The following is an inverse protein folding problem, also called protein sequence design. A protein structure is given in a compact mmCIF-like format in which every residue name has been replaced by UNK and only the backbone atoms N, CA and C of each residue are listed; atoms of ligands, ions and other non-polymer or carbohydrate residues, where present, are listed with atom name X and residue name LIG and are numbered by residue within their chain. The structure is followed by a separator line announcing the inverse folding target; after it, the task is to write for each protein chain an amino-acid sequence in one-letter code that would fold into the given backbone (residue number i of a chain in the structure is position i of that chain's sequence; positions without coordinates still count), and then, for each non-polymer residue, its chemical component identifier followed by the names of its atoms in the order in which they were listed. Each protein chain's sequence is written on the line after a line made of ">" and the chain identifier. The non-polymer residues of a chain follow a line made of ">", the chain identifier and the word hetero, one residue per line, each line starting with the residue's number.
data_IF_562253529640
#
_entry.id   IF_562253529640
#
_cell.length_a   1.000
_cell.length_b   1.000
_cell.length_c   1.000
_cell.angle_alpha   90.00
_cell.angle_beta   90.00
_cell.angle_gamma   90.00
#
_symmetry.space_group_name_H-M   'P 1'
#
loop_
_entity.id
_entity.type
_entity.pdbx_description
1 polymer ?
#
# COMPACT_ATOMS: atom_id res chain seq x y z
N UNK A 1 -10.58 -1.28 -15.89
CA UNK A 1 -10.86 -2.25 -16.12
C UNK A 1 -10.43 -3.36 -17.53
N UNK A 2 -9.91 -4.30 -17.55
CA UNK A 2 -9.95 -4.91 -18.76
C UNK A 2 -11.65 -5.69 -19.11
N UNK A 3 -11.94 -6.54 -17.79
CA UNK A 3 -13.54 -7.10 -18.30
C UNK A 3 -14.49 -5.40 -18.51
N UNK A 4 -15.17 -5.81 -19.52
CA UNK A 4 -16.34 -5.41 -20.29
C UNK A 4 -17.32 -5.28 -18.96
N UNK A 5 -17.58 -6.51 -17.83
CA UNK A 5 -19.03 -6.30 -17.51
C UNK A 5 -18.29 -5.76 -15.73
N UNK A 6 -17.43 -5.74 -15.96
CA UNK A 6 -16.53 -4.50 -14.35
C UNK A 6 -16.35 -3.20 -15.01
N UNK A 7 -16.49 -2.60 -15.83
CA UNK A 7 -16.15 -1.50 -16.62
C UNK A 7 -17.89 -1.32 -16.86
N UNK A 8 -18.59 -2.07 -17.25
CA UNK A 8 -20.35 -1.49 -16.90
C UNK A 8 -20.98 -1.28 -15.44
N UNK A 9 -20.18 -2.16 -14.67
CA UNK A 9 -20.51 -2.07 -12.97
C UNK A 9 -20.21 -0.58 -12.42
N UNK A 10 -18.70 -0.91 -12.50
CA UNK A 10 -17.68 0.75 -12.16
C UNK A 10 -17.69 1.53 -12.83
N UNK A 11 -18.90 2.43 -13.41
CA UNK A 11 -19.11 3.24 -14.45
C UNK A 11 -19.62 4.43 -13.48
N UNK A 12 -19.67 5.54 -13.81
CA UNK A 12 -20.62 6.45 -13.64
C UNK A 12 -20.16 7.36 -12.40
N UNK A 13 -21.26 6.93 -11.41
CA UNK A 13 -21.06 7.17 -10.45
C UNK A 13 -21.03 6.39 -9.45
N UNK A 14 -21.21 5.07 -10.04
CA UNK A 14 -20.58 3.81 -9.09
C UNK A 14 -19.21 3.41 -8.79
N UNK A 15 -18.52 4.23 -7.63
CA UNK A 15 -17.24 3.97 -7.37
C UNK A 15 -16.90 2.76 -7.40
N UNK A 16 -15.82 2.71 -7.60
CA UNK A 16 -15.59 1.12 -7.03
C UNK A 16 -14.45 1.08 -5.42
N UNK A 17 -14.86 0.02 -4.76
CA UNK A 17 -14.00 0.44 -3.38
C UNK A 17 -12.65 0.15 -3.66
N UNK A 18 -11.96 0.87 -2.62
CA UNK A 18 -10.44 1.06 -3.06
C UNK A 18 -9.50 -0.48 -3.05
N UNK A 19 -10.46 -1.22 -2.11
CA UNK A 19 -9.64 -2.54 -1.56
C UNK A 19 -9.48 -3.52 -3.12
N UNK A 20 -11.09 -3.85 -3.20
CA UNK A 20 -11.53 -4.11 -5.08
C UNK A 20 -10.86 -3.86 -6.04
N UNK A 21 -10.56 -2.53 -6.23
CA UNK A 21 -9.27 -2.28 -7.07
C UNK A 21 -8.45 -2.46 -7.02
N UNK A 22 -7.53 -2.20 -5.89
CA UNK A 22 -6.05 -2.46 -5.81
C UNK A 22 -6.12 -4.32 -5.74
N UNK A 23 -6.79 -5.36 -5.18
CA UNK A 23 -6.56 -6.45 -6.05
C UNK A 23 -6.86 -6.57 -6.87
N UNK A 24 -7.81 -6.68 -7.59
CA UNK A 24 -7.68 -6.29 -9.60
C UNK A 24 -6.81 -5.69 -10.10
N UNK A 25 -5.93 -4.72 -9.60
CA UNK A 25 -5.16 -3.91 -10.14
C UNK A 25 -3.64 -5.15 -9.91
N UNK A 26 -3.61 -5.67 -8.83
CA UNK A 26 -2.38 -6.59 -8.61
C UNK A 26 -2.79 -7.64 -9.64
N UNK A 27 -4.17 -8.59 -9.34
CA UNK A 27 -4.35 -9.51 -10.29
C UNK A 27 -4.19 -9.14 -12.22
N UNK A 28 -3.98 -7.82 -12.39
CA UNK A 28 -3.63 -7.53 -13.78
C UNK A 28 -4.79 -7.43 -14.23
N UNK A 29 -6.47 -7.38 -13.82
CA UNK A 29 -7.58 -7.37 -13.90
C UNK A 29 -8.39 -5.94 -14.11
N UNK A 30 -7.40 -4.48 -13.66
CA UNK A 30 -7.66 -3.16 -13.68
C UNK A 30 -6.58 -2.36 -14.06
N UNK A 31 -6.12 -1.42 -14.07
CA UNK A 31 -5.08 -0.62 -14.36
C UNK A 31 -5.48 1.02 -14.50
N UNK A 32 -4.18 1.64 -14.31
CA UNK A 32 -4.44 2.90 -13.86
C UNK A 32 -4.51 3.99 -15.39
N UNK A 33 -5.31 4.65 -15.82
CA UNK A 33 -5.49 6.05 -16.75
C UNK A 33 -4.22 6.86 -16.85
N UNK A 34 -3.26 6.79 -16.80
CA UNK A 34 -1.92 7.56 -16.29
C UNK A 34 -1.06 7.46 -15.42
N UNK A 35 -0.28 8.41 -15.05
CA UNK A 35 0.81 8.17 -13.95
C UNK A 35 -0.35 7.49 -12.07
N UNK A 36 0.19 6.15 -11.80
CA UNK A 36 -0.22 6.39 -10.59
C UNK A 36 -0.34 6.90 -9.37
N UNK A 37 0.72 7.81 -9.18
CA UNK A 37 0.41 8.22 -7.85
C UNK A 37 -0.44 9.73 -8.24
N UNK A 38 -0.35 10.31 -8.98
CA UNK A 38 -1.05 11.58 -9.91
C UNK A 38 -2.91 10.72 -9.32
N UNK A 39 -3.09 9.08 -9.94
CA UNK A 39 -4.25 9.09 -10.11
C UNK A 39 -4.76 9.03 -8.57
N UNK A 40 -3.67 8.41 -7.90
CA UNK A 40 -4.38 8.33 -6.12
C UNK A 40 -4.19 9.17 -5.25
N UNK A 41 -3.66 10.34 -5.61
CA UNK A 41 -3.75 11.58 -5.21
C UNK A 41 -5.49 11.73 -5.19
N UNK A 42 -6.30 11.55 -6.29
CA UNK A 42 -7.47 11.93 -6.40
C UNK A 42 -8.72 10.80 -6.37
N UNK A 43 -8.07 9.86 -5.47
CA UNK A 43 -8.41 8.25 -5.16
C UNK A 43 -9.71 8.91 -4.51
N UNK A 44 -10.48 9.64 -3.71
CA UNK A 44 -11.60 9.89 -2.80
C UNK A 44 -12.42 10.57 -4.57
N UNK A 45 -12.18 10.57 -5.63
CA UNK A 45 -13.08 11.13 -6.74
C UNK A 45 -13.42 9.84 -7.32
N UNK A 46 -12.52 8.64 -7.57
CA UNK A 46 -13.14 7.76 -8.36
C UNK A 46 -13.26 6.34 -7.75
N UNK A 47 -12.81 6.28 -6.31
CA UNK A 47 -12.70 4.88 -5.03
C UNK A 47 -13.83 5.44 -4.13
N UNK A 48 -13.88 4.76 -3.73
CA UNK A 48 -14.65 4.68 -2.15
C UNK A 48 -14.39 3.80 -1.43
N UNK A 49 -14.07 4.15 0.20
CA UNK A 49 -13.66 3.78 1.25
C UNK A 49 -14.96 3.17 2.05
N UNK A 50 -15.23 1.56 1.21
CA UNK A 50 -16.47 1.14 2.20
C UNK A 50 -15.69 0.32 2.33
N UNK A 51 -16.41 -0.59 3.32
CA UNK A 51 -16.48 -1.91 4.32
C UNK A 51 -17.23 -3.36 3.12
N UNK A 52 -16.24 -3.76 2.33
CA UNK A 52 -16.52 -4.87 1.78
C UNK A 52 -17.19 -6.34 2.49
N UNK A 53 -17.42 -6.98 1.78
CA UNK A 53 -17.83 -8.45 2.65
C UNK A 53 -16.76 -8.92 2.95
N UNK A 54 -15.73 -9.02 1.72
CA UNK A 54 -14.67 -9.70 2.24
C UNK A 54 -13.72 -9.16 3.52
N UNK A 55 -13.41 -8.26 3.35
CA UNK A 55 -13.39 -7.08 4.64
C UNK A 55 -13.63 -7.63 5.88
N UNK A 56 -15.56 -7.65 6.02
CA UNK A 56 -15.91 -8.32 7.10
C UNK A 56 -15.70 -9.20 7.51
N UNK A 57 -15.38 -10.52 6.55
CA UNK A 57 -14.76 -11.96 6.39
C UNK A 57 -13.56 -11.77 7.26
N UNK A 58 -12.95 -11.00 6.58
CA UNK A 58 -11.53 -11.18 7.26
C UNK A 58 -11.30 -10.91 8.47
N UNK A 59 -11.62 -9.94 9.16
CA UNK A 59 -11.67 -8.87 10.15
C UNK A 59 -12.64 -9.91 10.94
N UNK A 60 -13.34 -10.90 11.17
CA UNK A 60 -14.37 -11.73 11.55
C UNK A 60 -13.34 -13.20 11.92
N UNK A 61 -13.13 -13.34 10.84
CA UNK A 61 -12.18 -14.69 10.72
C UNK A 61 -10.83 -15.14 10.74
N UNK A 62 -10.09 -13.80 10.30
CA UNK A 62 -8.60 -14.28 10.72
C UNK A 62 -7.89 -13.33 11.49
N UNK A 63 -8.63 -11.58 11.22
CA UNK A 63 -7.93 -11.04 12.47
C UNK A 63 -8.36 -10.61 13.62
N UNK A 64 -9.68 -10.99 13.84
CA UNK A 64 -10.27 -11.11 15.35
C UNK A 64 -9.93 -12.41 16.11
N UNK A 65 -9.49 -13.65 15.52
CA UNK A 65 -8.73 -14.83 16.15
C UNK A 65 -7.47 -14.50 16.05
N UNK A 66 -6.76 -13.93 15.65
CA UNK A 66 -4.92 -13.82 15.48
C UNK A 66 -5.04 -12.39 16.60
N UNK A 67 -5.72 -11.72 16.84
CA UNK A 67 -5.62 -10.56 18.26
C UNK A 67 -6.14 -11.33 19.45
N UNK A 68 -7.18 -12.66 19.56
CA UNK A 68 -7.08 -13.01 20.60
C UNK A 68 -6.06 -14.16 21.26
N UNK A 69 -5.88 -15.14 20.27
CA UNK A 69 -4.81 -16.37 20.20
C UNK A 69 -3.19 -15.85 20.30
N UNK A 70 -2.90 -14.68 20.20
CA UNK A 70 -1.45 -14.46 19.88
C UNK A 70 -0.47 -15.59 19.62
N UNK A 71 -0.59 -16.55 18.79
CA UNK A 71 0.50 -17.67 18.75
C UNK A 71 1.91 -17.40 17.84
N UNK A 72 2.70 -17.87 18.49
CA UNK A 72 4.23 -17.29 17.98
C UNK A 72 4.53 -17.71 16.55
N UNK A 73 3.67 -18.91 15.94
CA UNK A 73 3.54 -19.64 14.69
C UNK A 73 2.99 -18.84 13.70
N UNK A 74 1.93 -17.97 14.52
CA UNK A 74 1.05 -17.17 13.55
C UNK A 74 2.11 -15.92 13.26
N UNK A 75 2.94 -14.89 14.39
CA UNK A 75 3.66 -13.86 14.36
C UNK A 75 4.83 -14.53 13.31
N UNK A 76 5.72 -15.94 12.95
CA UNK A 76 6.42 -16.84 12.38
C UNK A 76 5.93 -16.59 10.70
N UNK A 77 4.67 -17.08 10.69
CA UNK A 77 4.29 -16.95 9.33
C UNK A 77 4.25 -15.42 8.61
N UNK A 78 3.33 -14.51 9.30
CA UNK A 78 3.42 -13.31 8.81
C UNK A 78 4.85 -12.59 8.60
N UNK A 79 5.42 -12.75 9.67
CA UNK A 79 6.52 -11.67 10.09
C UNK A 79 7.77 -12.44 8.31
N UNK A 80 8.30 -13.92 8.67
CA UNK A 80 9.58 -14.54 7.87
C UNK A 80 9.12 -14.14 6.83
N UNK A 81 8.29 -13.85 5.53
CA UNK A 81 8.47 -13.41 4.60
C UNK A 81 9.02 -11.62 4.27
N UNK A 82 8.71 -11.58 5.20
CA UNK A 82 9.52 -10.15 4.93
C UNK A 82 10.87 -9.43 5.53
N UNK A 83 11.41 -10.93 6.14
CA UNK A 83 12.73 -10.77 6.66
C UNK A 83 13.42 -11.50 5.75
N UNK A 84 13.01 -12.94 5.13
CA UNK A 84 13.74 -13.77 4.26
C UNK A 84 14.47 -13.13 2.83
N UNK A 85 13.57 -11.65 2.88
CA UNK A 85 14.47 -10.87 1.03
C UNK A 85 15.46 -10.20 1.72
N UNK A 86 15.51 -10.27 2.78
CA UNK A 86 16.68 -9.81 3.55
C UNK A 86 17.20 -8.30 2.99
N UNK A 87 18.34 -7.68 3.24
CA UNK A 87 18.17 -5.94 3.26
C UNK A 87 18.85 -5.56 2.38
N UNK A 88 19.10 -6.37 0.82
CA UNK A 88 19.53 -5.84 -0.28
C UNK A 88 18.25 -5.42 -1.02
N UNK A 89 17.07 -5.90 -1.05
CA UNK A 89 15.70 -5.73 -1.66
C UNK A 89 15.33 -3.97 -0.76
N UNK A 90 15.65 -3.63 0.19
CA UNK A 90 15.00 -2.88 1.27
C UNK A 90 16.60 -1.66 0.79
N UNK A 91 17.30 -1.66 0.53
CA UNK A 91 19.08 -1.05 -0.09
C UNK A 91 18.72 -0.64 -1.60
N UNK A 92 17.98 -1.16 -1.79
CA UNK A 92 17.47 -0.66 -3.64
C UNK A 92 16.71 0.56 -3.39
N UNK A 93 16.17 0.78 -2.20
CA UNK A 93 15.17 2.32 -2.45
C UNK A 93 15.36 3.05 -0.77
N UNK A 94 16.15 2.52 -0.23
CA UNK A 94 15.96 3.25 1.00
C UNK A 94 17.55 3.88 1.28
N UNK A 95 19.04 3.23 0.73
CA UNK A 95 19.61 3.85 0.42
C UNK A 95 20.50 3.43 1.34
N UNK A 96 21.70 4.05 1.89
CA UNK A 96 22.82 2.64 2.97
C UNK A 96 22.55 3.50 4.29
N UNK A 97 21.76 4.15 4.37
CA UNK A 97 21.35 4.46 5.65
C UNK A 97 20.10 3.62 6.35
N UNK A 98 19.23 2.96 5.81
CA UNK A 98 18.37 1.83 5.57
C UNK A 98 17.11 2.51 6.50
N UNK A 99 17.08 3.62 6.62
CA UNK A 99 16.09 4.42 7.16
C UNK A 99 14.91 4.84 6.54
N UNK A 100 13.68 3.51 7.49
CA UNK A 100 12.38 3.66 6.57
C UNK A 100 11.00 3.92 7.48
N UNK A 101 11.50 5.86 7.43
CA UNK A 101 10.87 6.35 7.77
C UNK A 101 10.62 7.72 7.26
N UNK A 102 9.78 9.24 7.47
CA UNK A 102 9.93 9.78 6.41
C UNK A 102 11.35 10.98 6.84
N UNK A 103 11.90 11.80 5.55
CA UNK A 103 12.83 12.59 5.83
C UNK A 103 12.65 13.87 6.01
N UNK A 104 13.70 14.73 6.33
CA UNK A 104 12.84 16.08 6.53
C UNK A 104 14.18 17.26 5.79
N UNK A 105 12.94 17.86 5.49
CA UNK A 105 13.39 18.98 3.82
C UNK A 105 14.30 19.81 5.01
N UNK A 106 15.33 20.30 5.17
CA UNK A 106 15.78 21.57 5.44
C UNK A 106 16.09 22.93 4.76
N UNK A 107 16.32 22.60 3.48
CA UNK A 107 15.89 23.81 2.35
C UNK A 107 15.29 23.54 1.38
N UNK A 108 14.40 24.75 1.31
CA UNK A 108 13.30 24.60 0.59
C UNK A 108 13.55 24.98 -0.92
N UNK A 109 14.81 25.69 -1.26
CA UNK A 109 15.24 26.45 -2.32
C UNK A 109 15.95 25.47 -2.72
N UNK A 110 16.73 24.29 -2.40
CA UNK A 110 17.34 22.87 -3.40
C UNK A 110 16.80 22.12 -3.54
N UNK A 111 16.98 20.90 -4.28
CA UNK A 111 16.78 19.84 -4.03
C UNK A 111 17.93 18.80 -3.19
N UNK A 112 16.86 18.26 -1.95
CA UNK A 112 17.81 17.57 -1.21
C UNK A 112 17.82 15.63 -1.23
N UNK A 113 19.13 15.67 -1.38
CA UNK A 113 19.51 13.85 -1.88
C UNK A 113 18.76 13.05 -0.40
N UNK A 114 18.13 11.32 -0.55
CA UNK A 114 17.43 10.49 -0.02
C UNK A 114 18.48 10.93 1.54
N UNK A 115 19.72 10.84 1.24
CA UNK A 115 20.77 11.12 2.83
C UNK A 115 20.48 12.09 3.43
N UNK A 116 20.40 13.12 3.14
CA UNK A 116 20.33 14.25 3.14
C UNK A 116 18.81 14.99 4.41
N UNK A 117 18.08 14.36 3.19
CA UNK A 117 16.56 14.20 4.03
C UNK A 117 16.53 13.16 5.18
N UNK A 118 17.60 12.16 5.06
CA UNK A 118 17.27 11.07 6.28
C UNK A 118 18.60 11.52 7.39
N UNK A 119 19.58 12.50 7.32
CA UNK A 119 20.39 12.80 8.45
C UNK A 119 19.57 14.45 9.25
N UNK A 120 18.68 15.03 8.37
CA UNK A 120 17.67 16.28 8.67
C UNK A 120 16.99 15.61 9.76
N UNK A 121 16.39 14.53 10.00
CA UNK A 121 15.57 14.25 10.77
C UNK A 121 16.34 13.69 11.97
N UNK A 122 17.85 13.55 11.87
CA UNK A 122 18.06 12.64 13.41
C UNK A 122 18.99 13.84 13.96
N UNK A 123 19.09 15.36 13.18
CA UNK A 123 19.73 16.25 14.06
C UNK A 123 19.08 16.85 14.98
#
# INVERSE_FOLDING_TARGET
>A
FKDAADQAKWSGANKVPIQTFSEMYIDGKADFKGDVLDVLEYRHDWSKFSFTWDLFKYILLTFGPDVLFHTKDQDMEQIRPNYDSGNDHYAWFLGPRMIYTSGIISDTTREETLEELQDNKMA
#
